data_IF_852717983962
#
_entry.id   IF_852717983962
#
_cell.length_a   1.000
_cell.length_b   1.000
_cell.length_c   1.000
_cell.angle_alpha   90.00
_cell.angle_beta   90.00
_cell.angle_gamma   90.00
#
_symmetry.space_group_name_H-M   'P 1'
#
loop_
_entity.id
_entity.type
_entity.pdbx_description
1 polymer ?
#
# COMPACT_ATOMS: atom_id res chain seq x y z
N UNK A 1 -17.11 -17.35 11.71
CA UNK A 1 -16.47 -15.97 11.88
C UNK A 1 -16.58 -15.54 10.67
N UNK A 2 -16.54 -14.30 10.57
CA UNK A 2 -16.27 -13.53 9.59
C UNK A 2 -14.79 -12.58 10.16
N UNK A 3 -14.26 -12.91 8.65
CA UNK A 3 -13.14 -12.57 8.70
C UNK A 3 -13.27 -11.59 7.99
N UNK A 4 -12.99 -10.41 7.75
CA UNK A 4 -12.45 -9.22 6.64
C UNK A 4 -11.64 -9.59 6.05
N UNK A 5 -11.94 -9.98 4.82
CA UNK A 5 -10.72 -10.35 3.64
C UNK A 5 -10.41 -8.92 2.90
N UNK A 6 -9.32 -8.83 3.27
CA UNK A 6 -8.56 -7.63 2.77
C UNK A 6 -7.94 -7.53 1.22
N UNK A 7 -8.42 -6.53 0.29
CA UNK A 7 -8.38 -7.13 -0.83
C UNK A 7 -6.72 -6.44 -1.28
N UNK A 8 -6.19 -7.55 -1.89
CA UNK A 8 -4.74 -7.76 -2.06
C UNK A 8 -4.60 -7.06 -3.85
N UNK A 9 -4.00 -5.94 -4.23
CA UNK A 9 -4.00 -5.35 -5.42
C UNK A 9 -2.22 -4.64 -5.65
N UNK A 10 -1.87 -4.89 -6.43
CA UNK A 10 -0.78 -4.26 -7.18
C UNK A 10 -0.63 -2.80 -7.45
N UNK A 11 0.22 -1.75 -7.07
CA UNK A 11 0.11 -0.58 -7.30
C UNK A 11 1.58 -0.08 -7.24
N UNK A 12 2.05 1.19 -7.78
CA UNK A 12 3.15 1.87 -8.08
C UNK A 12 3.06 2.95 -6.84
N UNK A 13 4.15 3.53 -6.03
CA UNK A 13 4.45 4.05 -5.21
C UNK A 13 4.76 5.43 -6.14
N UNK A 14 3.84 6.82 -5.81
CA UNK A 14 3.75 7.97 -6.96
C UNK A 14 5.01 8.96 -5.88
N UNK A 15 4.73 9.31 -4.44
CA UNK A 15 5.34 9.73 -3.97
C UNK A 15 5.23 9.26 -2.23
N UNK A 16 6.27 9.69 -2.07
CA UNK A 16 6.40 9.63 -0.32
C UNK A 16 5.65 10.52 0.35
N UNK A 17 4.92 10.63 1.40
CA UNK A 17 4.13 11.82 2.01
C UNK A 17 4.83 11.30 3.38
N UNK A 18 4.73 12.79 4.66
CA UNK A 18 5.11 12.42 5.97
C UNK A 18 4.62 11.34 6.81
N UNK A 19 4.74 11.08 7.92
CA UNK A 19 4.60 9.77 9.01
C UNK A 19 4.25 8.63 8.40
N UNK A 20 5.17 8.19 7.04
CA UNK A 20 5.76 6.92 6.83
C UNK A 20 4.17 6.27 5.93
N UNK A 21 3.56 7.43 5.26
CA UNK A 21 2.51 7.34 3.94
C UNK A 21 2.99 7.63 3.12
N UNK A 22 2.06 7.03 2.22
CA UNK A 22 2.82 6.86 0.34
C UNK A 22 1.70 6.87 -0.16
N UNK A 23 1.86 8.01 -1.28
CA UNK A 23 0.34 7.81 -2.43
C UNK A 23 1.10 6.54 -3.61
N UNK A 24 -0.11 5.62 -3.76
CA UNK A 24 0.59 4.92 -4.65
C UNK A 24 -0.79 4.94 -5.93
N UNK A 25 -0.85 4.37 -6.93
CA UNK A 25 -1.66 4.63 -7.72
C UNK A 25 -1.50 2.75 -8.09
N UNK A 26 -3.22 2.47 -7.98
CA UNK A 26 -3.46 0.87 -8.72
C UNK A 26 -3.23 0.69 -9.67
N UNK A 27 -2.38 -0.60 -10.21
CA UNK A 27 -2.31 -0.71 -11.60
C UNK A 27 -3.51 -1.01 -12.61
N UNK A 28 -4.75 -1.70 -11.79
CA UNK A 28 -5.88 -1.32 -12.46
C UNK A 28 -6.68 -0.24 -12.55
N UNK A 29 -6.90 0.59 -13.05
CA UNK A 29 -8.07 1.56 -13.13
C UNK A 29 -7.60 3.04 -12.80
N UNK A 30 -6.13 2.60 -12.52
CA UNK A 30 -4.95 3.58 -11.89
C UNK A 30 -5.61 4.82 -10.84
N UNK A 31 -6.63 3.71 -9.93
CA UNK A 31 -7.17 4.80 -8.81
C UNK A 31 -6.06 4.87 -7.65
N UNK A 32 -5.89 6.17 -7.37
CA UNK A 32 -5.17 6.45 -6.26
C UNK A 32 -5.52 6.32 -4.69
N UNK A 33 -4.37 5.89 -4.18
CA UNK A 33 -4.76 5.20 -3.04
C UNK A 33 -3.72 5.91 -1.62
N UNK A 34 -3.78 6.41 -0.71
CA UNK A 34 -3.04 6.70 0.62
C UNK A 34 -2.98 5.45 1.38
N UNK A 35 -1.41 4.74 1.63
CA UNK A 35 -1.24 3.60 1.70
C UNK A 35 -0.29 3.90 3.01
N UNK A 36 -0.09 3.38 3.89
CA UNK A 36 0.35 3.30 5.08
C UNK A 36 1.78 2.04 5.01
N UNK A 37 2.96 2.00 5.53
CA UNK A 37 3.51 0.79 5.59
C UNK A 37 3.23 -0.26 6.62
N UNK A 38 2.75 -1.38 6.36
CA UNK A 38 3.09 -2.41 7.73
C UNK A 38 3.45 -2.65 8.45
N UNK A 39 3.12 -3.04 9.81
CA UNK A 39 3.83 -2.61 10.79
C UNK A 39 5.64 -4.00 11.09
N UNK A 40 5.42 -5.23 9.99
CA UNK A 40 5.96 -6.11 9.68
C UNK A 40 7.48 -5.14 8.88
N UNK A 41 6.81 -4.22 7.96
CA UNK A 41 8.02 -3.66 7.08
C UNK A 41 8.32 -2.74 7.99
N UNK A 42 8.05 -1.71 8.53
CA UNK A 42 9.04 -0.91 9.32
C UNK A 42 9.48 -1.22 10.37
N UNK A 43 9.64 -2.49 10.66
CA UNK A 43 10.49 -3.66 11.65
C UNK A 43 11.41 -4.22 10.89
N UNK A 44 11.35 -4.10 9.52
CA UNK A 44 12.13 -4.65 9.12
C UNK A 44 12.95 -3.61 8.12
N UNK A 45 12.88 -2.88 8.61
CA UNK A 45 13.40 -1.60 7.76
C UNK A 45 13.33 -1.04 6.17
N UNK A 46 12.04 -1.77 5.48
CA UNK A 46 12.37 -1.89 4.16
C UNK A 46 12.07 -0.65 3.07
N UNK A 47 12.83 -0.27 2.73
CA UNK A 47 12.94 1.66 2.10
C UNK A 47 11.74 1.33 1.12
N UNK A 48 10.54 2.40 0.63
CA UNK A 48 9.90 2.54 -0.26
C UNK A 48 10.16 3.60 -0.77
N UNK A 49 10.34 3.45 -2.42
CA UNK A 49 10.58 5.20 -3.32
C UNK A 49 9.44 5.21 -3.87
N UNK A 50 9.37 6.37 -4.78
CA UNK A 50 8.66 6.52 -5.72
C UNK A 50 9.03 5.87 -6.98
N UNK A 51 7.75 5.30 -7.84
CA UNK A 51 8.22 4.39 -8.48
C UNK A 51 8.37 2.53 -8.48
N UNK A 52 8.77 2.38 -7.11
CA UNK A 52 8.84 0.89 -6.14
C UNK A 52 7.27 0.51 -6.18
N UNK A 53 7.21 -0.75 -7.11
CA UNK A 53 5.58 -1.49 -6.92
C UNK A 53 5.57 -2.38 -5.85
N UNK A 54 4.62 -2.24 -5.29
CA UNK A 54 4.05 -2.44 -3.96
C UNK A 54 2.87 -3.55 -4.23
N UNK A 55 2.65 -4.24 -2.71
CA UNK A 55 1.39 -4.94 -2.90
C UNK A 55 0.62 -4.22 -1.39
N UNK A 56 -0.44 -3.73 -2.08
CA UNK A 56 -1.58 -2.66 -1.11
C UNK A 56 -2.57 -3.79 -0.73
N UNK A 57 -3.10 -3.84 0.58
CA UNK A 57 -3.79 -4.35 1.27
C UNK A 57 -5.18 -3.50 1.12
N UNK A 58 -6.03 -2.97 0.87
CA UNK A 58 -7.08 -2.61 1.03
C UNK A 58 -8.46 -2.81 1.54
N UNK A 59 -8.72 -1.41 2.57
CA UNK A 59 -10.11 -1.87 3.49
C UNK A 59 -11.24 -2.09 2.49
N UNK A 60 -12.23 -3.02 3.08
CA UNK A 60 -13.49 -3.36 2.06
C UNK A 60 -13.92 -2.32 2.21
N UNK A 61 -14.16 -1.60 3.56
CA UNK A 61 -14.69 -0.21 4.03
C UNK A 61 -14.06 1.42 3.34
N UNK A 62 -13.19 1.27 2.94
CA UNK A 62 -12.42 2.49 2.29
C UNK A 62 -11.48 2.30 1.59
N UNK A 63 -12.01 1.69 0.10
CA UNK A 63 -11.12 1.92 -0.44
C UNK A 63 -9.47 2.62 -1.37
N UNK A 64 -10.26 4.02 -0.74
CA UNK A 64 -9.36 5.40 -0.67
C UNK A 64 -8.05 5.17 0.34
N UNK A 65 -7.63 4.02 0.99
CA UNK A 65 -6.84 3.62 1.88
C UNK A 65 -6.07 2.38 2.16
N UNK A 66 -4.97 2.57 2.56
CA UNK A 66 -4.24 0.71 2.39
C UNK A 66 -3.38 0.80 3.15
N UNK A 67 -2.76 -0.44 3.26
CA UNK A 67 -1.49 -0.61 3.52
C UNK A 67 -1.16 -1.56 2.95
N UNK A 68 0.58 -0.95 3.17
CA UNK A 68 1.58 -1.80 2.11
C UNK A 68 2.10 -2.99 3.12
N UNK A 69 2.07 -3.90 2.20
CA UNK A 69 2.09 -5.01 2.84
C UNK A 69 3.80 -6.03 2.73
N UNK A 70 4.08 -5.94 1.00
CA UNK A 70 5.02 -6.42 0.54
C UNK A 70 5.70 -5.25 -0.84
N UNK A 71 7.16 -5.12 -0.83
CA UNK A 71 7.59 -4.46 -1.73
C UNK A 71 8.19 -5.80 -3.12
N UNK A 72 8.02 -5.23 -4.30
CA UNK A 72 8.04 -6.14 -5.57
C UNK A 72 9.85 -5.77 -5.11
N UNK A 73 10.91 -6.86 -5.70
CA UNK A 73 12.03 -5.70 -6.36
C UNK A 73 12.18 -5.05 -8.10
#
# INVERSE_FOLDING_TARGET
MSKEEAIEVTATVLETLPNAMFKVELEEGKHQVLAHISGKMRKNFIRILPGDRVLVELSPYDLNRGRITYRYK
#
